data_IF_986593834200
#
_entry.id   IF_986593834200
#
_cell.length_a   1.000
_cell.length_b   1.000
_cell.length_c   1.000
_cell.angle_alpha   90.00
_cell.angle_beta   90.00
_cell.angle_gamma   90.00
#
_symmetry.space_group_name_H-M   'P 1'
#
loop_
_entity.id
_entity.type
_entity.pdbx_description
1 polymer ?
#
# COMPACT_ATOMS: atom_id res chain seq x y z
N UNK A 1 22.30 -1.36 -5.24
CA UNK A 1 22.61 -2.52 -6.82
C UNK A 1 22.05 -3.77 -6.56
N UNK A 2 20.90 -4.51 -7.39
CA UNK A 2 20.93 -5.91 -7.02
C UNK A 2 22.38 -6.69 -7.34
N UNK A 3 22.39 -7.83 -6.39
CA UNK A 3 23.09 -8.78 -6.34
C UNK A 3 23.33 -9.13 -8.18
N UNK A 4 24.27 -9.82 -8.65
CA UNK A 4 24.31 -10.52 -9.96
C UNK A 4 24.65 -11.80 -9.54
N UNK A 5 25.69 -12.53 -8.32
CA UNK A 5 25.64 -13.48 -7.91
C UNK A 5 24.44 -14.90 -7.82
N UNK A 6 23.92 -15.28 -9.22
CA UNK A 6 23.11 -15.89 -8.59
C UNK A 6 22.33 -15.82 -7.90
N UNK A 7 20.97 -14.68 -7.94
CA UNK A 7 20.70 -14.05 -7.31
C UNK A 7 19.13 -14.06 -7.82
N UNK A 8 17.79 -14.68 -7.16
CA UNK A 8 16.88 -15.42 -7.72
C UNK A 8 15.50 -14.27 -6.69
N UNK A 9 14.99 -13.47 -7.58
CA UNK A 9 14.09 -12.36 -7.42
C UNK A 9 12.34 -12.70 -7.75
N UNK A 10 11.94 -13.20 -6.62
CA UNK A 10 10.63 -13.74 -6.95
C UNK A 10 9.25 -12.55 -6.56
N UNK A 11 8.52 -12.41 -8.21
CA UNK A 11 7.50 -11.53 -8.09
C UNK A 11 6.06 -11.87 -7.73
N UNK A 12 5.50 -12.10 -6.53
CA UNK A 12 4.55 -12.97 -6.28
C UNK A 12 4.22 -12.02 -4.99
N UNK A 13 2.66 -11.40 -5.21
CA UNK A 13 2.35 -9.96 -4.21
C UNK A 13 1.84 -11.41 -2.94
N UNK A 14 2.67 -10.52 -1.83
CA UNK A 14 2.49 -11.49 -0.46
C UNK A 14 2.63 -10.38 1.26
N UNK A 15 1.41 -10.88 1.33
CA UNK A 15 1.28 -10.34 3.36
C UNK A 15 2.46 -11.47 3.77
N UNK A 16 3.98 -10.21 4.06
CA UNK A 16 5.00 -10.59 5.21
C UNK A 16 5.28 -9.79 5.33
N UNK A 17 6.32 -9.53 6.81
CA UNK A 17 6.70 -8.51 7.30
C UNK A 17 8.21 -8.23 6.04
N UNK A 18 8.69 -7.01 6.04
CA UNK A 18 10.02 -6.70 5.29
C UNK A 18 10.82 -7.56 5.22
N UNK A 19 11.46 -9.18 4.83
CA UNK A 19 12.77 -9.27 4.69
C UNK A 19 13.49 -9.73 3.87
N UNK A 20 14.93 -10.12 4.21
CA UNK A 20 15.59 -10.03 2.99
C UNK A 20 15.48 -11.37 1.97
N UNK A 21 15.30 -11.38 0.48
CA UNK A 21 15.08 -12.48 -0.19
C UNK A 21 13.72 -12.99 -0.52
N UNK A 22 12.92 -12.21 0.17
CA UNK A 22 11.09 -12.90 0.05
C UNK A 22 10.59 -12.23 -1.15
N UNK A 23 9.40 -12.55 -1.59
CA UNK A 23 8.62 -11.91 -2.34
C UNK A 23 7.34 -10.95 -1.67
N UNK A 24 7.53 -9.95 -1.44
CA UNK A 24 6.88 -8.97 -0.65
C UNK A 24 5.27 -8.62 -1.31
N UNK A 25 4.80 -7.58 -0.72
CA UNK A 25 2.95 -7.16 -1.04
C UNK A 25 3.14 -6.55 -2.71
N UNK A 26 3.94 -6.17 -3.33
CA UNK A 26 4.07 -5.98 -4.83
C UNK A 26 4.82 -6.73 -6.03
N UNK A 27 4.54 -6.48 -7.17
CA UNK A 27 5.01 -7.11 -7.83
C UNK A 27 5.53 -5.90 -9.20
N UNK A 28 6.78 -5.72 -9.68
CA UNK A 28 7.63 -5.11 -10.48
C UNK A 28 8.35 -5.07 -11.40
N UNK A 29 7.75 -6.32 -12.50
CA UNK A 29 8.51 -6.58 -13.42
C UNK A 29 9.63 -5.59 -14.68
N UNK A 30 10.26 -4.33 -14.04
CA UNK A 30 11.00 -3.00 -14.77
C UNK A 30 12.07 -3.56 -14.00
N UNK A 31 13.23 -3.44 -15.02
CA UNK A 31 14.81 -2.76 -14.05
C UNK A 31 15.47 -2.01 -15.21
N UNK A 32 16.25 -1.09 -14.25
CA UNK A 32 17.18 0.07 -14.63
C UNK A 32 18.55 -1.01 -15.03
N UNK A 33 18.95 -0.23 -16.32
CA UNK A 33 21.10 -0.90 -16.25
C UNK A 33 21.42 0.60 -16.88
N UNK A 34 22.83 0.50 -15.72
CA UNK A 34 23.45 1.91 -16.24
C UNK A 34 24.59 1.14 -16.73
N UNK A 35 25.60 1.46 -17.86
CA UNK A 35 26.24 1.08 -19.02
C UNK A 35 27.67 2.37 -18.36
N UNK A 36 28.76 1.98 -19.12
CA UNK A 36 29.81 2.67 -18.98
C UNK A 36 29.84 3.55 -19.54
N UNK A 37 30.22 4.96 -18.87
CA UNK A 37 30.30 6.58 -19.11
C UNK A 37 29.15 6.72 -18.57
N UNK A 38 28.38 6.31 -18.17
CA UNK A 38 26.65 6.84 -17.40
C UNK A 38 25.74 7.35 -18.28
N UNK A 39 25.28 6.56 -19.47
CA UNK A 39 24.42 5.79 -20.22
C UNK A 39 23.46 4.43 -19.44
N UNK A 40 22.08 4.73 -19.41
CA UNK A 40 21.08 3.25 -19.27
C UNK A 40 20.31 3.21 -20.02
N UNK A 41 20.03 1.91 -19.98
CA UNK A 41 18.59 1.33 -20.26
C UNK A 41 17.58 0.60 -19.75
N UNK A 42 16.46 0.43 -19.60
CA UNK A 42 15.66 0.01 -18.83
C UNK A 42 14.72 -1.13 -19.98
N UNK A 43 14.62 -2.17 -18.99
CA UNK A 43 12.87 -3.21 -19.54
C UNK A 43 12.15 -3.33 -18.99
N UNK A 44 10.80 -3.03 -19.22
CA UNK A 44 9.59 -3.75 -18.31
C UNK A 44 9.44 -4.97 -19.49
N UNK A 45 8.52 -5.87 -18.51
CA UNK A 45 7.92 -7.61 -19.12
C UNK A 45 6.63 -6.70 -18.14
N UNK A 46 5.50 -6.85 -19.00
CA UNK A 46 4.36 -6.55 -19.17
C UNK A 46 3.42 -7.66 -19.00
N UNK A 47 3.67 -8.48 -17.66
CA UNK A 47 3.31 -10.05 -17.16
C UNK A 47 3.32 -10.09 -15.78
N UNK A 48 2.31 -10.53 -15.05
CA UNK A 48 1.53 -10.10 -13.96
C UNK A 48 1.12 -11.52 -13.48
N UNK A 49 2.04 -12.52 -14.15
CA UNK A 49 1.69 -14.09 -13.19
C UNK A 49 2.90 -14.21 -12.55
N UNK A 50 2.81 -14.89 -11.88
CA UNK A 50 3.75 -15.43 -10.78
C UNK A 50 5.07 -15.72 -11.32
N UNK A 51 6.48 -15.03 -10.77
CA UNK A 51 7.56 -15.26 -11.65
C UNK A 51 9.05 -15.15 -10.84
N UNK A 52 10.19 -15.88 -11.93
CA UNK A 52 11.32 -15.87 -10.95
C UNK A 52 12.33 -14.98 -12.07
N UNK A 53 12.58 -13.83 -11.17
CA UNK A 53 13.81 -13.07 -12.23
C UNK A 53 15.42 -13.68 -11.63
N UNK A 54 15.98 -14.40 -12.44
CA UNK A 54 17.43 -15.12 -12.21
C UNK A 54 18.38 -13.65 -12.64
N UNK A 55 19.34 -13.54 -12.12
CA UNK A 55 20.62 -12.63 -12.12
C UNK A 55 21.81 -13.56 -11.85
N UNK A 56 22.93 -13.62 -12.98
CA UNK A 56 24.22 -14.40 -13.02
C UNK A 56 25.23 -13.27 -12.76
N UNK A 57 26.27 -13.67 -12.73
CA UNK A 57 27.54 -12.88 -12.73
C UNK A 57 28.07 -12.79 -14.51
N UNK A 58 27.77 -12.95 -15.28
CA UNK A 58 28.11 -13.38 -16.61
C UNK A 58 28.28 -11.44 -17.09
N UNK A 59 27.46 -10.59 -16.63
CA UNK A 59 25.75 -10.97 -15.92
C UNK A 59 25.18 -10.75 -16.82
N UNK A 60 23.82 -11.88 -16.74
CA UNK A 60 22.53 -11.93 -17.47
C UNK A 60 21.62 -11.69 -16.49
N UNK A 61 20.40 -12.04 -17.13
CA UNK A 61 18.89 -11.58 -16.36
C UNK A 61 17.76 -12.90 -17.38
N UNK A 62 17.52 -13.50 -16.30
CA UNK A 62 16.24 -14.37 -17.37
C UNK A 62 15.47 -14.18 -16.78
N UNK A 63 14.18 -14.10 -17.04
CA UNK A 63 12.38 -13.56 -16.85
C UNK A 63 12.16 -15.28 -17.02
N UNK A 64 11.29 -15.87 -16.11
CA UNK A 64 10.89 -16.77 -15.71
C UNK A 64 9.32 -16.89 -15.15
N UNK A 65 8.81 -16.25 -16.34
CA UNK A 65 7.05 -16.47 -15.77
C UNK A 65 6.39 -17.76 -15.89
N UNK A 66 5.48 -18.11 -15.03
CA UNK A 66 4.62 -19.09 -15.25
C UNK A 66 3.41 -19.03 -15.65
N UNK A 67 3.09 -18.01 -16.86
CA UNK A 67 1.71 -17.98 -17.50
C UNK A 67 1.65 -16.41 -18.32
N UNK A 68 0.86 -16.23 -19.40
CA UNK A 68 1.05 -15.09 -19.71
C UNK A 68 1.92 -15.05 -21.26
N UNK A 69 2.12 -13.95 -21.57
CA UNK A 69 3.04 -14.14 -22.87
C UNK A 69 3.89 -13.42 -22.27
N UNK A 70 5.04 -12.90 -23.64
CA UNK A 70 5.99 -12.31 -23.70
C UNK A 70 5.76 -10.81 -24.00
N UNK A 71 5.87 -9.76 -23.35
CA UNK A 71 5.40 -8.22 -24.16
C UNK A 71 6.23 -7.80 -23.26
N UNK A 72 7.26 -7.22 -23.95
CA UNK A 72 8.65 -6.37 -23.68
C UNK A 72 8.54 -5.28 -24.34
N UNK A 73 9.23 -3.72 -23.32
CA UNK A 73 9.03 -2.63 -23.61
C UNK A 73 10.84 -2.34 -23.17
N UNK A 74 11.32 -1.74 -24.23
CA UNK A 74 12.63 -1.24 -24.17
C UNK A 74 12.82 0.09 -24.13
N UNK A 75 13.82 0.81 -23.08
CA UNK A 75 13.98 1.98 -23.20
C UNK A 75 15.25 2.54 -23.11
N UNK A 76 15.49 3.81 -23.91
CA UNK A 76 16.78 3.63 -24.04
C UNK A 76 17.74 4.99 -23.70
N UNK A 77 17.12 5.73 -23.04
CA UNK A 77 17.61 7.11 -21.64
C UNK A 77 17.90 8.28 -23.41
N UNK A 78 18.97 8.40 -22.94
CA UNK A 78 20.34 7.60 -22.27
C UNK A 78 20.59 7.72 -21.22
N UNK A 79 20.29 9.05 -20.58
CA UNK A 79 20.36 9.67 -19.22
C UNK A 79 19.14 8.67 -18.47
N UNK A 80 20.15 8.32 -17.19
CA UNK A 80 18.90 7.32 -16.06
C UNK A 80 17.47 8.23 -15.63
N UNK A 81 17.03 9.15 -15.94
CA UNK A 81 16.25 9.98 -15.49
C UNK A 81 15.36 9.68 -16.66
N UNK A 82 15.61 9.84 -18.22
CA UNK A 82 15.20 9.51 -19.12
C UNK A 82 14.43 8.28 -19.52
N UNK A 83 15.05 7.38 -19.07
CA UNK A 83 14.74 5.77 -19.21
C UNK A 83 13.50 5.61 -18.11
N UNK A 84 13.66 6.25 -17.18
CA UNK A 84 12.48 6.24 -15.70
C UNK A 84 11.06 7.20 -16.48
N UNK A 85 11.61 8.19 -17.41
CA UNK A 85 10.55 8.99 -17.64
C UNK A 85 9.88 8.07 -19.55
N UNK A 86 10.21 7.30 -19.52
CA UNK A 86 10.24 6.59 -21.04
C UNK A 86 9.51 5.53 -20.21
N UNK A 87 9.70 4.69 -19.44
CA UNK A 87 8.87 3.52 -18.58
C UNK A 87 7.58 4.63 -18.09
N UNK A 88 7.51 5.65 -17.40
CA UNK A 88 6.51 5.87 -17.27
C UNK A 88 5.21 6.27 -18.52
N UNK A 89 5.86 6.54 -19.29
CA UNK A 89 5.06 7.33 -20.59
C UNK A 89 3.93 6.14 -21.19
N UNK A 90 4.71 4.83 -20.65
CA UNK A 90 4.08 3.82 -21.35
C UNK A 90 3.24 3.32 -19.76
N UNK A 91 3.54 3.52 -18.76
CA UNK A 91 2.26 2.82 -17.26
C UNK A 91 1.95 3.54 -16.90
N UNK A 92 2.02 5.26 -17.30
CA UNK A 92 1.60 6.44 -16.78
C UNK A 92 2.06 6.45 -15.44
N UNK A 93 2.15 8.61 -15.78
CA UNK A 93 2.66 8.73 -14.51
C UNK A 93 2.35 8.90 -13.27
N UNK A 94 3.21 9.28 -12.23
CA UNK A 94 2.17 9.21 -11.11
C UNK A 94 0.68 10.87 -10.87
N UNK A 95 0.16 10.16 -10.12
CA UNK A 95 -0.88 11.14 -9.28
C UNK A 95 -0.62 12.38 -8.80
N UNK A 96 -0.78 13.17 -8.85
CA UNK A 96 -0.88 14.81 -8.83
C UNK A 96 -1.47 14.47 -7.08
N UNK A 97 -0.67 14.49 -5.96
CA UNK A 97 -1.38 14.15 -4.24
C UNK A 97 -1.74 15.49 -4.13
N UNK A 98 -2.96 15.85 -3.28
CA UNK A 98 -3.09 16.84 -2.46
C UNK A 98 -2.48 17.41 -1.67
N UNK A 99 -2.25 18.66 -1.60
CA UNK A 99 -0.92 19.27 -0.82
C UNK A 99 -0.98 18.91 0.95
N UNK A 100 -1.93 18.63 1.42
CA UNK A 100 -2.09 18.08 2.59
C UNK A 100 -1.56 16.62 3.13
N UNK A 101 -1.63 15.75 1.78
CA UNK A 101 -0.97 14.69 1.95
C UNK A 101 0.57 14.61 2.16
N UNK A 102 1.06 16.00 1.56
CA UNK A 102 2.82 15.95 2.14
C UNK A 102 3.05 16.27 3.46
N UNK A 103 2.08 16.80 4.04
CA UNK A 103 2.19 16.97 5.40
C UNK A 103 2.79 15.74 6.61
N UNK A 104 2.55 15.70 7.63
CA UNK A 104 2.87 14.82 8.47
C UNK A 104 1.66 14.07 8.87
N UNK A 105 1.83 12.55 9.05
CA UNK A 105 0.72 11.88 9.18
C UNK A 105 0.94 10.56 10.54
N UNK A 106 0.03 10.82 11.33
CA UNK A 106 0.08 9.42 13.00
C UNK A 106 -1.27 9.12 12.92
N UNK A 107 -0.57 7.35 13.05
CA UNK A 107 -1.71 6.57 12.88
C UNK A 107 -0.94 5.43 14.29
N UNK A 108 -1.73 4.41 14.80
CA UNK A 108 -1.48 3.27 15.29
C UNK A 108 -2.66 2.58 15.23
N UNK A 109 -2.43 1.20 15.19
CA UNK A 109 -3.33 -0.34 16.01
C UNK A 109 -3.56 -0.05 17.27
N UNK A 110 -4.76 0.26 17.86
CA UNK A 110 -4.51 0.55 19.02
C UNK A 110 -5.24 1.94 19.77
N UNK A 111 -5.42 2.87 18.59
CA UNK A 111 -6.48 3.65 19.34
C UNK A 111 -7.74 3.72 19.27
N UNK A 112 -8.48 3.51 19.99
CA UNK A 112 -9.16 2.58 20.58
C UNK A 112 -11.10 3.45 21.00
N UNK A 113 -10.83 4.41 21.15
CA UNK A 113 -11.73 4.98 21.09
C UNK A 113 -11.47 6.78 20.51
N UNK A 114 -12.74 7.27 20.26
CA UNK A 114 -12.76 8.20 19.37
C UNK A 114 -11.98 9.58 20.49
N UNK A 115 -12.31 9.14 21.62
CA UNK A 115 -11.66 10.19 23.09
C UNK A 115 -9.24 10.00 22.60
N UNK A 116 -9.87 8.66 22.88
CA UNK A 116 -8.06 8.53 22.65
C UNK A 116 -7.28 9.61 21.04
N UNK A 117 -8.53 9.16 20.39
CA UNK A 117 -7.67 9.76 19.12
C UNK A 117 -7.89 11.35 18.57
N UNK A 118 -8.58 12.13 19.84
CA UNK A 118 -9.06 13.63 20.27
C UNK A 118 -7.27 14.20 20.77
N UNK A 119 -7.05 12.77 21.91
CA UNK A 119 -6.14 12.92 22.83
C UNK A 119 -4.75 13.31 21.92
N UNK A 120 -4.36 12.49 21.20
CA UNK A 120 -3.73 12.31 19.78
C UNK A 120 -3.19 13.39 19.78
N UNK A 121 -4.08 14.27 18.92
CA UNK A 121 -4.18 15.44 18.38
C UNK A 121 -3.97 16.77 18.94
N UNK A 122 -4.38 16.41 20.34
CA UNK A 122 -4.38 17.74 21.27
C UNK A 122 -3.11 17.60 21.75
N UNK A 123 -2.54 16.27 22.23
CA UNK A 123 -0.63 16.42 22.33
C UNK A 123 -0.10 16.64 21.55
N UNK A 124 -0.25 16.25 20.32
CA UNK A 124 0.50 17.14 19.33
C UNK A 124 0.61 18.73 19.26
N UNK A 125 -0.54 18.86 19.68
CA UNK A 125 -0.62 20.24 19.39
C UNK A 125 -0.21 21.31 20.52
N UNK A 126 -0.43 20.43 21.28
CA UNK A 126 0.26 21.27 22.77
C UNK A 126 1.35 21.07 22.97
N UNK A 127 2.66 19.93 22.40
CA UNK A 127 4.07 19.75 22.21
C UNK A 127 4.41 20.60 21.26
N UNK A 128 3.38 21.66 20.11
CA UNK A 128 4.26 21.88 19.08
C UNK A 128 5.09 21.39 17.97
N UNK A 129 4.48 19.89 17.32
CA UNK A 129 4.45 19.39 16.58
C UNK A 129 3.32 19.28 15.12
N UNK A 130 3.77 20.19 14.19
CA UNK A 130 2.81 19.80 12.78
C UNK A 130 2.25 18.36 12.95
N UNK A 131 1.18 18.28 12.49
CA UNK A 131 0.49 17.61 12.30
C UNK A 131 -0.89 17.61 11.24
N UNK A 132 -0.66 17.12 9.97
CA UNK A 132 -1.86 17.36 9.17
C UNK A 132 -3.73 16.36 8.78
N UNK A 133 -2.58 14.95 9.36
CA UNK A 133 -3.73 13.67 8.89
C UNK A 133 -3.49 12.95 10.18
N UNK A 134 -4.42 12.94 11.23
CA UNK A 134 -5.06 11.43 11.94
C UNK A 134 -5.38 10.90 11.27
N UNK A 135 -5.29 9.34 12.00
CA UNK A 135 -5.26 8.09 11.08
C UNK A 135 -5.85 7.25 12.17
N UNK A 136 -7.12 6.55 11.84
CA UNK A 136 -7.20 4.98 12.75
C UNK A 136 -6.92 3.93 11.54
N UNK A 137 -6.44 2.84 12.65
CA UNK A 137 -6.87 1.68 12.11
C UNK A 137 -7.98 0.91 12.18
N UNK A 138 -7.95 -0.43 12.07
CA UNK A 138 -9.45 -0.83 12.47
C UNK A 138 -10.07 -1.42 13.92
N UNK A 139 -9.40 0.01 14.44
CA UNK A 139 -9.95 0.22 15.52
C UNK A 139 -11.58 0.75 15.58
N UNK A 140 -11.74 1.59 14.76
CA UNK A 140 -12.67 2.13 14.59
C UNK A 140 -14.13 1.09 13.86
N UNK A 141 -13.70 0.50 13.13
CA UNK A 141 -14.50 -0.51 12.87
C UNK A 141 -15.75 -0.97 13.98
N UNK A 142 -16.55 -1.54 13.41
CA UNK A 142 -17.63 -2.84 14.37
C UNK A 142 -17.38 -3.63 13.94
N UNK A 143 -16.70 -4.51 14.87
CA UNK A 143 -16.34 -5.69 14.77
C UNK A 143 -15.18 -6.20 13.94
N UNK A 144 -14.38 -4.96 13.46
CA UNK A 144 -13.88 -4.88 12.32
C UNK A 144 -14.69 -5.17 11.05
N UNK A 145 -15.73 -4.65 10.63
CA UNK A 145 -15.89 -4.92 9.04
C UNK A 145 -15.81 -3.45 8.98
N UNK A 146 -15.35 -3.37 7.43
CA UNK A 146 -15.35 -2.02 6.54
C UNK A 146 -16.84 -1.76 6.31
N UNK A 147 -16.71 -0.27 6.51
CA UNK A 147 -18.24 0.70 6.13
C UNK A 147 -19.15 0.59 7.50
N UNK A 148 -18.24 0.12 8.91
CA UNK A 148 -19.68 0.90 9.82
C UNK A 148 -18.23 1.33 10.95
N UNK A 149 -18.57 1.45 11.57
CA UNK A 149 -17.75 2.17 13.23
C UNK A 149 -19.11 1.90 14.48
N UNK A 150 -17.76 1.24 15.58
CA UNK A 150 -18.49 0.47 16.77
C UNK A 150 -19.27 1.72 17.67
N UNK A 151 -20.44 1.56 18.00
CA UNK A 151 -21.31 2.83 18.75
C UNK A 151 -20.65 3.08 19.83
N UNK A 152 -20.28 1.85 20.50
CA UNK A 152 -19.32 1.76 22.24
C UNK A 152 -18.34 2.49 22.49
N UNK A 153 -17.28 2.71 21.39
CA UNK A 153 -15.75 3.35 21.29
C UNK A 153 -16.08 4.23 19.95
N UNK A 154 -16.47 4.06 19.32
CA UNK A 154 -16.61 5.39 17.91
C UNK A 154 -18.10 6.32 18.33
N UNK A 155 -19.03 5.76 18.61
CA UNK A 155 -20.38 6.52 18.97
C UNK A 155 -20.56 7.78 18.39
N UNK A 156 -19.25 8.65 18.60
CA UNK A 156 -18.85 10.01 17.97
C UNK A 156 -18.56 10.59 16.49
N UNK A 157 -18.31 9.61 16.22
CA UNK A 157 -17.15 9.63 15.36
C UNK A 157 -17.52 10.25 14.12
N UNK A 158 -18.37 10.48 13.43
CA UNK A 158 -18.93 12.01 12.36
C UNK A 158 -18.36 12.97 13.55
N UNK A 159 -18.47 13.39 14.73
CA UNK A 159 -18.23 14.46 15.20
C UNK A 159 -16.65 14.74 15.74
N UNK A 160 -16.29 14.07 15.54
CA UNK A 160 -14.43 14.15 15.77
C UNK A 160 -14.29 14.18 14.66
N UNK A 161 -14.60 13.47 13.30
CA UNK A 161 -13.80 14.01 11.97
C UNK A 161 -14.06 15.45 11.60
N UNK A 162 -15.49 15.82 11.85
CA UNK A 162 -15.85 17.28 11.57
C UNK A 162 -15.15 18.20 12.60
N UNK A 163 -14.69 17.94 13.53
CA UNK A 163 -13.69 18.76 14.97
C UNK A 163 -12.61 18.75 14.42
N UNK A 164 -11.81 17.66 13.39
CA UNK A 164 -10.66 17.93 12.48
C UNK A 164 -10.51 18.70 11.63
N UNK A 165 -11.47 18.44 11.16
CA UNK A 165 -11.76 19.35 9.56
C UNK A 165 -11.76 20.94 10.09
N UNK A 166 -12.45 21.28 11.30
CA UNK A 166 -12.91 22.47 11.75
C UNK A 166 -11.41 23.05 12.13
N UNK A 167 -10.59 22.38 12.82
CA UNK A 167 -9.09 22.98 12.91
C UNK A 167 -8.04 22.95 11.83
N UNK A 168 -8.44 22.39 10.54
CA UNK A 168 -7.46 22.55 9.34
C UNK A 168 -7.25 21.08 8.89
N UNK A 169 -7.27 19.91 9.77
CA UNK A 169 -6.47 19.00 9.55
C UNK A 169 -7.50 17.87 8.86
N UNK A 170 -6.82 16.74 8.39
CA UNK A 170 -7.65 15.79 7.45
C UNK A 170 -8.20 14.31 8.62
N UNK A 171 -8.44 13.53 7.68
CA UNK A 171 -9.05 12.03 8.55
C UNK A 171 -8.74 11.12 7.41
N UNK A 172 -7.72 10.04 7.37
CA UNK A 172 -7.90 8.67 7.00
C UNK A 172 -8.03 7.90 7.57
N UNK A 173 -8.65 6.53 7.05
CA UNK A 173 -8.89 5.07 7.94
C UNK A 173 -8.37 4.12 6.95
N UNK A 174 -7.86 2.86 7.53
CA UNK A 174 -8.23 1.79 6.81
C UNK A 174 -9.36 1.46 6.33
N UNK A 175 -9.25 0.24 5.37
CA UNK A 175 -9.91 0.05 4.64
C UNK A 175 -9.43 -1.18 4.26
N UNK A 176 -9.86 -2.49 4.70
CA UNK A 176 -9.90 -3.96 4.07
C UNK A 176 -10.26 -4.37 2.68
N UNK A 177 -9.60 -4.92 1.61
CA UNK A 177 -10.87 -5.77 0.25
C UNK A 177 -11.85 -6.39 1.01
N UNK A 178 -11.55 -7.33 1.93
CA UNK A 178 -12.04 -8.72 2.24
C UNK A 178 -13.33 -9.03 3.11
N UNK A 179 -14.95 -8.61 2.72
CA UNK A 179 -15.81 -8.30 3.51
C UNK A 179 -16.10 -9.81 3.90
N UNK A 180 -16.78 -9.33 5.41
CA UNK A 180 -17.05 -10.48 6.11
C UNK A 180 -18.78 -10.83 5.52
N UNK A 181 -19.01 -12.31 5.49
CA UNK A 181 -19.91 -13.17 5.02
C UNK A 181 -20.79 -13.71 6.34
N UNK A 182 -20.28 -13.71 7.69
CA UNK A 182 -20.97 -14.46 8.42
C UNK A 182 -22.32 -14.00 9.54
N UNK A 183 -22.07 -12.90 8.84
CA UNK A 183 -23.28 -11.96 9.80
C UNK A 183 -24.78 -12.67 8.96
N UNK A 184 -25.57 -12.25 10.08
CA UNK A 184 -27.14 -12.76 9.78
C UNK A 184 -27.74 -12.44 8.47
N UNK A 185 -28.50 -13.12 7.66
CA UNK A 185 -28.94 -12.05 6.52
C UNK A 185 -30.26 -10.57 7.04
N UNK A 186 -29.03 -9.72 5.76
CA UNK A 186 -30.00 -8.58 6.25
C UNK A 186 -29.49 -7.51 7.50
N UNK A 187 -28.23 -8.25 8.04
CA UNK A 187 -27.46 -7.30 8.46
C UNK A 187 -25.92 -6.51 8.70
N UNK A 188 -26.06 -6.86 7.61
CA UNK A 188 -24.68 -6.40 6.68
C UNK A 188 -24.12 -6.06 4.97
N UNK A 189 -24.75 -4.81 4.53
CA UNK A 189 -25.40 -4.26 3.50
C UNK A 189 -23.91 -4.53 2.89
N UNK A 190 -22.88 -3.99 2.94
CA UNK A 190 -21.65 -4.53 2.35
C UNK A 190 -21.16 -5.76 1.59
N UNK A 191 -21.92 -6.93 1.84
CA UNK A 191 -22.06 -8.27 1.61
C UNK A 191 -23.03 -8.63 1.61
N UNK A 192 -24.13 -8.15 1.66
CA UNK A 192 -25.75 -8.49 0.46
C UNK A 192 -25.54 -8.00 -0.46
N UNK A 193 -25.76 -6.31 -0.54
CA UNK A 193 -25.45 -5.76 -1.97
C UNK A 193 -24.36 -6.63 -2.91
N UNK A 194 -23.42 -7.02 -2.09
CA UNK A 194 -22.13 -7.41 -3.14
C UNK A 194 -22.74 -8.70 -4.06
N UNK A 195 -23.23 -9.34 -3.00
CA UNK A 195 -23.30 -10.90 -3.35
C UNK A 195 -24.82 -11.23 -4.07
N UNK A 196 -25.76 -9.54 -3.90
CA UNK A 196 -26.93 -9.85 -4.77
C UNK A 196 -26.37 -8.91 -6.54
N UNK A 197 -25.59 -8.40 -6.46
CA UNK A 197 -24.91 -7.84 -7.39
C UNK A 197 -23.48 -8.69 -8.15
N UNK A 198 -23.29 -9.85 -7.50
CA UNK A 198 -22.44 -10.93 -7.93
C UNK A 198 -20.55 -10.24 -8.20
N UNK A 199 -20.54 -9.58 -6.65
CA UNK A 199 -18.99 -8.46 -7.22
C UNK A 199 -18.00 -9.28 -6.26
N UNK A 200 -18.11 -10.65 -5.74
CA UNK A 200 -17.05 -11.29 -5.04
C UNK A 200 -16.40 -12.34 -6.57
N UNK A 201 -14.98 -13.13 -5.96
CA UNK A 201 -14.27 -14.07 -6.39
C UNK A 201 -15.02 -15.23 -6.52
N UNK A 202 -15.52 -15.51 -7.25
CA UNK A 202 -15.92 -16.97 -7.30
C UNK A 202 -15.53 -18.44 -6.83
N UNK A 203 -15.81 -19.62 -6.50
CA UNK A 203 -14.64 -20.79 -6.43
C UNK A 203 -15.37 -21.81 -7.87
N UNK A 204 -14.92 -23.26 -7.90
CA UNK A 204 -14.99 -23.78 -9.26
C UNK A 204 -16.38 -23.95 -8.81
N UNK A 205 -17.57 -24.19 -8.19
CA UNK A 205 -18.89 -24.06 -8.21
C UNK A 205 -19.80 -23.00 -8.71
N UNK A 206 -19.36 -21.62 -8.81
CA UNK A 206 -19.80 -20.12 -8.95
C UNK A 206 -20.19 -19.70 -7.92
N UNK A 207 -19.48 -20.39 -6.66
CA UNK A 207 -19.95 -19.86 -5.02
C UNK A 207 -19.09 -18.49 -5.02
N UNK A 208 -19.19 -17.64 -3.70
CA UNK A 208 -17.96 -16.97 -3.74
C UNK A 208 -17.04 -17.47 -2.84
N UNK A 209 -16.09 -17.18 -3.02
CA UNK A 209 -14.78 -17.89 -2.30
C UNK A 209 -14.44 -17.34 -1.12
N UNK A 210 -14.89 -18.09 0.07
CA UNK A 210 -14.52 -17.79 1.37
C UNK A 210 -13.22 -18.21 1.75
N UNK A 211 -12.76 -16.83 2.42
CA UNK A 211 -11.36 -16.71 3.23
C UNK A 211 -11.38 -16.37 5.00
N UNK A 212 -10.95 -16.09 5.04
CA UNK A 212 -10.48 -15.37 6.76
C UNK A 212 -9.94 -14.32 6.47
N UNK A 213 -10.04 -13.02 7.57
CA UNK A 213 -9.60 -12.05 7.57
C UNK A 213 -10.04 -11.16 8.79
N UNK A 214 -9.76 -10.22 9.33
CA UNK A 214 -9.76 -9.69 10.59
C UNK A 214 -11.41 -9.91 10.98
N UNK A 215 -12.38 -9.98 10.12
CA UNK A 215 -13.72 -10.29 11.18
C UNK A 215 -14.29 -11.31 10.90
N UNK A 216 -13.13 -12.34 10.52
CA UNK A 216 -13.58 -13.89 10.62
C UNK A 216 -13.69 -14.08 8.82
N UNK A 217 -14.88 -14.85 8.68
CA UNK A 217 -15.07 -15.35 7.47
C UNK A 217 -15.44 -14.45 6.43
N UNK A 218 -14.56 -14.19 5.52
CA UNK A 218 -14.91 -12.97 4.54
C UNK A 218 -14.72 -13.60 3.20
N UNK A 219 -15.79 -12.77 1.92
CA UNK A 219 -15.82 -12.91 0.58
C UNK A 219 -14.39 -12.04 0.27
N UNK A 220 -13.92 -11.83 -1.14
CA UNK A 220 -12.95 -11.40 -1.68
C UNK A 220 -13.83 -10.37 -2.96
N UNK A 221 -14.11 -9.39 -2.62
CA UNK A 221 -14.44 -7.89 -4.15
C UNK A 221 -13.45 -8.37 -5.48
N UNK A 222 -14.12 -8.63 -6.75
CA UNK A 222 -13.76 -8.92 -7.71
C UNK A 222 -13.71 -6.98 -8.25
N UNK A 223 -12.19 -6.77 -8.44
CA UNK A 223 -12.26 -5.23 -8.91
C UNK A 223 -11.68 -5.57 -10.37
N UNK A 224 -11.68 -6.63 -11.12
CA UNK A 224 -11.84 -6.25 -12.33
C UNK A 224 -13.27 -6.38 -12.92
N UNK A 225 -14.16 -6.84 -12.12
CA UNK A 225 -15.45 -6.57 -12.63
C UNK A 225 -16.35 -5.23 -12.71
N UNK A 226 -16.75 -4.24 -13.37
CA UNK A 226 -17.23 -3.25 -13.21
C UNK A 226 -18.13 -3.33 -12.53
N UNK A 227 -19.08 -4.29 -12.14
CA UNK A 227 -20.21 -3.97 -11.23
C UNK A 227 -19.64 -4.24 -9.99
N UNK A 228 -18.03 -4.66 -9.36
CA UNK A 228 -17.24 -4.61 -8.10
C UNK A 228 -17.16 -3.41 -8.04
N UNK A 229 -16.42 -2.58 -9.31
CA UNK A 229 -16.48 -1.03 -9.48
C UNK A 229 -17.29 0.19 -8.97
N UNK A 230 -18.59 -0.36 -9.32
CA UNK A 230 -19.71 0.78 -9.09
C UNK A 230 -20.31 0.30 -7.13
N UNK A 231 -20.32 -0.94 -7.26
CA UNK A 231 -20.79 -1.33 -5.73
C UNK A 231 -19.43 -0.70 -4.47
N UNK A 232 -18.07 -0.64 -5.03
CA UNK A 232 -17.38 -0.25 -4.02
C UNK A 232 -17.43 1.37 -3.89
N UNK A 233 -17.46 1.97 -5.39
CA UNK A 233 -18.06 3.33 -4.86
C UNK A 233 -19.39 3.88 -4.41
N UNK A 234 -20.69 3.11 -4.03
CA UNK A 234 -21.64 3.10 -3.67
C UNK A 234 -21.33 2.66 -2.38
N UNK A 235 -20.78 2.08 -1.97
CA UNK A 235 -20.02 1.58 -0.04
C UNK A 235 -19.43 2.65 0.22
N UNK A 236 -18.17 2.89 -0.51
CA UNK A 236 -17.68 4.42 -0.29
C UNK A 236 -18.46 5.51 -0.25
N UNK A 237 -19.33 6.02 -1.23
CA UNK A 237 -19.96 7.53 -1.16
C UNK A 237 -21.07 7.33 0.03
N UNK A 238 -21.71 6.06 0.59
CA UNK A 238 -22.42 5.62 1.70
C UNK A 238 -22.20 6.27 2.89
N UNK A 239 -20.86 5.73 3.03
CA UNK A 239 -19.94 5.73 4.40
C UNK A 239 -19.47 7.26 4.83
N UNK A 240 -18.79 7.47 3.65
CA UNK A 240 -18.93 9.24 3.24
C UNK A 240 -19.64 10.14 3.55
N UNK A 241 -20.93 9.83 3.47
CA UNK A 241 -22.18 10.29 3.89
C UNK A 241 -21.87 10.03 5.10
N UNK A 242 -21.93 9.45 6.27
CA UNK A 242 -21.86 8.79 7.62
C UNK A 242 -20.64 10.12 8.24
N UNK A 243 -19.49 9.58 7.83
CA UNK A 243 -18.26 10.04 8.38
C UNK A 243 -17.57 10.36 6.83
N UNK A 244 -17.13 11.69 6.94
CA UNK A 244 -16.30 12.67 5.80
C UNK A 244 -15.08 12.16 6.21
N UNK A 245 -14.40 10.86 5.55
CA UNK A 245 -13.06 10.76 5.48
C UNK A 245 -12.29 11.48 4.46
N UNK A 246 -10.55 11.62 4.28
CA UNK A 246 -10.39 12.46 3.25
C UNK A 246 -9.65 11.96 2.19
N UNK A 247 -9.75 10.39 2.32
CA UNK A 247 -8.64 9.66 1.73
C UNK A 247 -8.81 8.10 2.37
N UNK A 248 -8.40 6.79 2.10
CA UNK A 248 -8.35 5.44 1.95
C UNK A 248 -6.97 5.20 2.16
N UNK A 249 -6.77 4.18 3.05
CA UNK A 249 -5.68 3.49 3.46
C UNK A 249 -6.18 1.95 2.93
N UNK A 250 -6.08 1.87 1.78
CA UNK A 250 -6.30 0.41 1.80
C UNK A 250 -5.57 -1.05 1.97
N UNK A 251 -5.39 -1.74 2.99
CA UNK A 251 -4.54 -2.74 3.40
C UNK A 251 -4.91 -4.46 2.90
N UNK A 252 -4.09 -4.99 2.71
CA UNK A 252 -4.57 -6.37 3.45
C UNK A 252 -4.27 -6.79 1.63
N UNK A 253 -4.36 -6.22 0.67
CA UNK A 253 -4.90 -6.25 -0.80
C UNK A 253 -3.59 -6.82 -1.63
N UNK A 254 -3.39 -8.06 -0.91
CA UNK A 254 -2.14 -8.84 -2.27
C UNK A 254 -2.98 -9.79 -2.69
N UNK A 255 -4.09 -10.33 -2.57
CA UNK A 255 -4.94 -10.16 -1.34
C UNK A 255 -4.30 -11.28 -0.24
N UNK A 256 -4.14 -10.56 1.08
CA UNK A 256 -4.21 -11.63 1.98
C UNK A 256 -4.85 -12.46 2.70
N UNK A 257 -4.98 -13.56 3.00
CA UNK A 257 -5.25 -14.18 3.73
C UNK A 257 -5.24 -15.09 5.19
N UNK A 258 -5.92 -15.33 5.85
CA UNK A 258 -5.10 -16.16 7.28
C UNK A 258 -5.25 -17.77 7.24
N UNK A 259 -6.29 -18.42 6.21
CA UNK A 259 -6.10 -19.59 5.74
C UNK A 259 -5.10 -19.60 4.03
N UNK A 260 -4.99 -20.47 4.09
CA UNK A 260 -4.35 -21.12 2.60
C UNK A 260 -5.38 -21.60 1.86
N UNK A 261 -5.44 -20.22 0.82
CA UNK A 261 -6.54 -20.84 -0.30
C UNK A 261 -8.22 -20.45 0.24
N UNK A 262 -8.80 -21.37 0.45
CA UNK A 262 -10.13 -21.28 1.11
C UNK A 262 -10.61 -21.71 2.38
N UNK A 263 -11.20 -21.64 2.85
CA UNK A 263 -12.19 -22.04 4.32
C UNK A 263 -12.14 -23.61 3.84
N UNK A 264 -12.28 -23.98 2.36
CA UNK A 264 -12.55 -25.67 1.78
C UNK A 264 -11.21 -25.66 1.03
N UNK A 265 -10.58 -25.28 1.72
CA UNK A 265 -9.16 -25.46 0.66
C UNK A 265 -9.03 -25.00 -0.71
N UNK A 266 -8.72 -25.80 -2.02
CA UNK A 266 -8.16 -25.30 -3.49
C UNK A 266 -8.26 -26.63 -3.95
N UNK A 267 -9.33 -26.98 -5.25
CA UNK A 267 -9.06 -28.04 -6.22
C UNK A 267 -7.61 -28.38 -6.36
N UNK A 268 -7.88 -29.50 -6.85
CA UNK A 268 -6.15 -30.28 -7.36
C UNK A 268 -6.38 -30.42 -8.80
N UNK A 269 -5.54 -28.76 -9.20
CA UNK A 269 -5.44 -28.60 -10.83
C UNK A 269 -4.16 -27.85 -11.32
N UNK A 270 -3.92 -27.73 -12.25
CA UNK A 270 -2.45 -27.55 -12.63
C UNK A 270 -2.27 -25.99 -12.75
N UNK A 271 -3.42 -24.85 -12.20
CA UNK A 271 -3.28 -23.89 -11.81
C UNK A 271 -3.03 -23.58 -10.63
N UNK A 272 -3.00 -24.25 -9.70
CA UNK A 272 -2.81 -24.70 -8.07
C UNK A 272 -1.87 -25.19 -7.55
N UNK A 273 -1.48 -26.26 -8.85
CA UNK A 273 -0.15 -27.18 -8.59
C UNK A 273 0.63 -27.05 -9.98
N UNK A 274 1.37 -26.21 -10.44
CA UNK A 274 1.61 -25.83 -11.60
C UNK A 274 3.05 -26.44 -12.01
N UNK A 275 3.53 -26.77 -13.09
CA UNK A 275 4.66 -27.62 -13.34
C UNK A 275 5.77 -26.76 -12.92
N UNK A 276 6.01 -25.47 -13.05
CA UNK A 276 7.30 -24.57 -12.37
C UNK A 276 6.69 -23.95 -10.96
N UNK A 277 7.32 -23.87 -9.98
CA UNK A 277 6.79 -22.88 -8.83
C UNK A 277 7.85 -21.34 -8.51
N UNK A 278 7.86 -20.69 -8.66
CA UNK A 278 8.85 -19.46 -8.39
C UNK A 278 9.38 -19.88 -6.72
N UNK A 279 10.16 -19.10 -6.57
CA UNK A 279 10.84 -19.37 -5.31
C UNK A 279 9.82 -18.03 -4.47
N UNK A 280 8.51 -18.54 -4.64
CA UNK A 280 7.68 -18.12 -3.09
C UNK A 280 7.79 -18.62 -1.85
N UNK A 281 7.40 -17.41 -0.43
CA UNK A 281 7.37 -17.78 0.67
C UNK A 281 6.52 -18.89 0.93
N UNK A 282 6.85 -19.98 1.41
CA UNK A 282 5.22 -21.34 1.63
C UNK A 282 5.48 -22.33 0.48
N UNK A 283 6.05 -21.99 -0.69
CA UNK A 283 6.35 -23.36 -1.78
C UNK A 283 4.93 -23.34 -2.12
N UNK A 284 4.23 -22.27 -2.16
CA UNK A 284 2.88 -22.42 -3.39
C UNK A 284 2.34 -21.35 -3.20
N UNK A 285 1.54 -21.19 -4.54
CA UNK A 285 1.24 -19.68 -4.76
C UNK A 285 -0.33 -19.58 -3.64
N UNK A 286 -0.62 -20.31 -3.01
CA UNK A 286 -1.75 -19.96 -1.92
C UNK A 286 -1.41 -19.66 -0.77
N UNK A 287 -0.31 -19.52 -0.65
CA UNK A 287 0.16 -19.72 0.82
C UNK A 287 0.02 -18.03 0.86
N UNK A 288 -1.10 -17.89 2.38
CA UNK A 288 -1.35 -16.60 2.78
C UNK A 288 -2.47 -15.43 1.62
N UNK A 289 -2.73 -16.13 0.92
CA UNK A 289 -3.62 -15.81 -0.03
C UNK A 289 -4.95 -16.68 -0.44
N UNK A 290 -5.93 -16.51 -1.45
CA UNK A 290 -6.73 -17.01 -2.37
C UNK A 290 -6.20 -18.22 -3.46
N UNK A 291 -7.21 -19.22 -3.52
CA UNK A 291 -6.67 -20.22 -4.53
C UNK A 291 -7.25 -19.40 -5.82
N UNK A 292 -5.58 -19.88 -6.57
CA UNK A 292 -5.41 -19.27 -7.38
C UNK A 292 -6.21 -19.45 -8.93
N UNK A 293 -6.63 -20.82 -8.45
CA UNK A 293 -7.88 -21.12 -9.71
C UNK A 293 -9.06 -20.32 -9.97
N UNK A 294 -9.69 -19.45 -8.71
CA UNK A 294 -10.86 -18.96 -8.24
C UNK A 294 -10.73 -17.39 -9.45
N UNK A 295 -12.09 -17.56 -10.02
CA UNK A 295 -12.63 -16.96 -10.99
C UNK A 295 -12.68 -15.65 -10.67
N UNK A 296 -11.87 -14.72 -11.67
CA UNK A 296 -12.58 -13.27 -11.47
C UNK A 296 -12.76 -12.99 -13.09
N UNK A 297 -13.11 -11.78 -13.29
CA UNK A 297 -14.39 -11.21 -14.01
C UNK A 297 -13.40 -11.48 -15.55
N UNK A 298 -11.78 -10.96 -15.69
CA UNK A 298 -11.19 -11.16 -16.36
C UNK A 298 -10.24 -12.01 -17.01
N UNK A 299 -10.16 -12.75 -15.80
CA UNK A 299 -9.46 -14.28 -16.36
C UNK A 299 -9.39 -14.97 -14.58
N UNK A 300 -8.67 -16.24 -14.44
CA UNK A 300 -8.29 -16.99 -13.21
C UNK A 300 -7.39 -15.97 -12.26
N UNK A 301 -7.41 -16.08 -10.69
CA UNK A 301 -6.73 -15.28 -10.14
C UNK A 301 -5.31 -15.70 -10.54
N UNK A 302 -4.54 -17.01 -10.89
CA UNK A 302 -3.53 -17.24 -11.33
C UNK A 302 -2.69 -16.38 -12.24
N UNK A 303 -3.56 -15.36 -13.00
CA UNK A 303 -2.96 -14.05 -13.70
C UNK A 303 -3.08 -13.06 -13.15
N UNK A 304 -4.12 -13.18 -12.16
CA UNK A 304 -4.30 -11.21 -12.16
C UNK A 304 -4.05 -11.28 -10.40
N UNK A 305 -3.70 -12.12 -9.79
CA UNK A 305 -3.02 -12.15 -8.62
C UNK A 305 -2.50 -10.87 -8.15
N UNK A 306 -0.93 -10.65 -8.92
CA UNK A 306 -0.13 -9.86 -9.02
C UNK A 306 -1.08 -7.97 -9.06
N UNK A 307 -2.46 -8.27 -9.52
CA UNK A 307 -2.91 -6.99 -9.74
C UNK A 307 -4.03 -6.80 -8.69
N UNK A 308 -4.43 -7.40 -7.79
CA UNK A 308 -5.30 -7.38 -7.58
C UNK A 308 -5.08 -5.73 -6.36
N UNK A 309 -4.44 -5.80 -5.29
CA UNK A 309 -4.21 -4.28 -4.96
C UNK A 309 -4.25 -3.23 -5.97
N UNK A 310 -3.76 -3.29 -7.18
CA UNK A 310 -3.32 -2.06 -8.36
C UNK A 310 -5.16 -1.99 -8.88
N UNK A 311 -5.53 -3.04 -9.05
CA UNK A 311 -7.13 -2.73 -8.96
C UNK A 311 -8.34 -2.15 -7.90
N UNK A 312 -8.01 -3.04 -7.04
CA UNK A 312 -8.71 -2.10 -5.79
C UNK A 312 -7.85 -0.53 -5.66
N UNK A 313 -6.83 -0.12 -5.84
CA UNK A 313 -6.38 1.32 -6.02
C UNK A 313 -7.35 2.10 -7.03
N UNK A 314 -7.42 1.27 -8.09
CA UNK A 314 -8.55 2.37 -9.37
C UNK A 314 -9.25 2.36 -8.57
N UNK A 315 -10.32 1.59 -8.34
CA UNK A 315 -11.68 1.20 -7.90
C UNK A 315 -11.46 2.42 -6.34
N UNK A 316 -10.58 2.57 -5.67
CA UNK A 316 -10.88 3.11 -4.64
C UNK A 316 -10.43 5.09 -5.22
N UNK A 317 -9.83 5.22 -6.03
CA UNK A 317 -9.13 6.51 -7.04
C UNK A 317 -10.44 7.21 -7.09
N UNK A 318 -11.17 6.08 -7.85
CA UNK A 318 -12.71 6.61 -8.74
C UNK A 318 -13.70 6.53 -7.40
N UNK A 319 -13.63 6.25 -6.74
CA UNK A 319 -15.03 5.90 -5.97
C UNK A 319 -14.63 7.37 -4.88
N UNK A 320 -13.23 7.55 -4.42
CA UNK A 320 -13.33 9.29 -3.51
C UNK A 320 -13.31 10.30 -4.72
N UNK A 321 -12.42 9.76 -5.92
CA UNK A 321 -12.99 11.19 -6.92
C UNK A 321 -14.58 12.01 -6.66
N UNK A 322 -15.39 10.69 -7.06
CA UNK A 322 -17.23 10.92 -6.81
C UNK A 322 -17.40 10.98 -5.71
N UNK A 323 -16.94 10.54 -4.51
CA UNK A 323 -17.43 10.93 -3.36
C UNK A 323 -17.30 12.19 -2.73
N UNK A 324 -15.82 13.27 -3.49
CA UNK A 324 -15.62 13.93 -2.72
C UNK A 324 -15.31 15.29 -4.17
N UNK A 325 -15.41 15.01 -5.18
CA UNK A 325 -14.83 16.09 -6.41
C UNK A 325 -13.75 16.89 -6.21
N UNK A 326 -12.76 15.76 -5.34
CA UNK A 326 -11.51 16.55 -5.27
C UNK A 326 -10.26 15.34 -5.58
N UNK A 327 -9.39 15.68 -5.54
CA UNK A 327 -8.08 14.98 -5.68
C UNK A 327 -8.03 13.85 -4.39
N UNK A 328 -8.08 12.50 -4.95
CA UNK A 328 -7.87 11.54 -3.58
C UNK A 328 -7.06 11.31 -3.39
N UNK A 329 -6.70 10.50 -2.49
CA UNK A 329 -5.41 9.92 -1.44
C UNK A 329 -5.82 8.81 -0.68
N UNK A 330 -5.00 8.28 -1.76
CA UNK A 330 -5.35 6.67 -1.35
C UNK A 330 -3.33 5.88 -0.97
N UNK A 331 -3.39 5.19 0.05
CA UNK A 331 -2.49 4.75 -0.21
C UNK A 331 -2.47 3.26 0.20
N UNK A 332 -1.84 2.40 -0.80
CA UNK A 332 -1.82 1.31 -0.85
C UNK A 332 -0.82 0.20 -0.29
N UNK A 333 -0.71 -1.24 0.08
CA UNK A 333 0.11 -1.84 0.60
C UNK A 333 0.41 -2.89 -0.71
N UNK A 334 -0.36 -3.60 -1.17
CA UNK A 334 0.02 -3.94 -2.69
C UNK A 334 -0.27 -3.12 -4.16
N UNK A 335 1.38 -3.90 -4.95
CA UNK A 335 1.25 -2.99 -6.16
C UNK A 335 1.32 -3.50 -7.31
N UNK A 336 1.79 -3.27 -8.49
CA UNK A 336 2.28 -3.24 -9.61
C UNK A 336 2.27 -2.40 -10.39
N UNK A 337 3.27 -2.87 -11.51
CA UNK A 337 3.79 -1.36 -12.48
C UNK A 337 2.51 -0.54 -13.07
N UNK A 338 2.68 0.49 -12.71
CA UNK A 338 1.66 1.79 -12.93
C UNK A 338 0.90 2.34 -11.89
N UNK A 339 0.83 1.50 -10.89
CA UNK A 339 0.05 2.26 -9.58
C UNK A 339 0.25 3.22 -8.79
N UNK A 340 0.98 3.96 -9.04
CA UNK A 340 1.69 5.12 -9.12
C UNK A 340 0.49 6.37 -9.94
N UNK A 341 -0.08 5.50 -10.76
CA UNK A 341 -0.87 6.35 -11.04
C UNK A 341 -2.14 6.82 -10.30
N UNK A 342 -2.48 5.99 -9.42
CA UNK A 342 -3.63 5.82 -8.50
C UNK A 342 -3.65 6.25 -7.06
N UNK A 343 -2.37 5.66 -6.78
CA UNK A 343 -2.12 5.87 -5.29
C UNK A 343 -0.59 5.82 -4.52
N UNK A 344 -0.26 5.93 -3.71
CA UNK A 344 0.98 6.09 -2.45
C UNK A 344 0.86 4.60 -2.25
N UNK A 345 2.12 4.62 -1.59
CA UNK A 345 2.47 3.20 -1.13
C UNK A 345 3.14 3.72 0.67
N UNK A 346 3.08 2.37 1.20
CA UNK A 346 3.87 2.12 2.44
C UNK A 346 4.49 0.65 2.11
N UNK A 347 5.80 0.84 2.66
CA UNK A 347 6.80 -0.50 2.83
C UNK A 347 6.21 -1.11 3.79
N UNK A 348 4.73 -1.12 4.38
CA UNK A 348 4.58 -2.66 5.15
C UNK A 348 5.22 -2.36 6.36
N UNK A 349 5.26 -3.56 7.26
CA UNK A 349 5.09 -3.74 8.32
C UNK A 349 6.45 -4.15 8.98
N UNK A 350 7.35 -3.11 8.71
CA UNK A 350 8.71 -2.96 8.85
C UNK A 350 8.59 -3.24 10.65
N UNK A 351 10.33 -3.38 11.12
CA UNK A 351 10.64 -3.52 12.66
C UNK A 351 11.26 -2.35 12.82
N UNK A 352 10.91 -2.36 13.90
CA UNK A 352 11.51 -0.75 14.52
C UNK A 352 13.37 -1.38 15.18
N UNK A 353 13.71 -1.29 14.59
CA UNK A 353 15.61 -1.57 14.28
C UNK A 353 16.02 -0.93 13.19
N UNK A 354 17.47 -0.49 13.52
CA UNK A 354 18.60 -0.27 12.60
C UNK A 354 18.42 -0.38 11.03
N UNK A 355 18.55 -1.84 10.82
CA UNK A 355 18.36 -2.71 9.95
C UNK A 355 17.28 -1.67 8.99
N UNK A 356 16.14 -2.25 9.14
CA UNK A 356 14.93 -1.31 8.57
C UNK A 356 14.95 -0.06 8.15
N UNK A 357 15.56 0.80 9.53
CA UNK A 357 15.79 2.21 8.82
C UNK A 357 16.93 2.38 8.13
N UNK A 358 17.80 1.44 7.81
CA UNK A 358 18.70 1.44 6.53
C UNK A 358 18.35 1.21 5.76
N UNK A 359 17.26 -0.34 5.62
CA UNK A 359 16.82 -0.35 4.20
C UNK A 359 15.64 -0.21 3.74
N UNK A 360 14.84 1.22 4.53
CA UNK A 360 14.15 2.29 3.92
C UNK A 360 14.80 3.12 2.68
N UNK A 361 15.36 3.42 3.23
CA UNK A 361 16.50 4.12 2.03
C UNK A 361 16.64 3.87 0.48
N UNK A 362 17.00 2.73 0.14
CA UNK A 362 16.82 1.97 -1.03
C UNK A 362 15.14 1.90 -1.59
N UNK A 363 14.59 1.28 -0.70
CA UNK A 363 13.08 1.10 -1.06
C UNK A 363 12.27 2.22 -1.56
N UNK A 364 12.87 2.66 -0.64
CA UNK A 364 12.11 4.63 -1.38
C UNK A 364 12.27 4.81 -2.01
N UNK A 365 13.99 5.05 -2.77
CA UNK A 365 14.06 5.26 -3.61
C UNK A 365 13.44 4.54 -5.09
N UNK A 366 13.55 3.03 -4.69
CA UNK A 366 13.06 2.11 -5.87
C UNK A 366 11.59 2.63 -6.45
N UNK A 367 11.06 2.47 -5.94
CA UNK A 367 9.47 2.57 -5.88
C UNK A 367 9.31 4.56 -6.51
N UNK A 368 10.08 5.21 -6.02
CA UNK A 368 10.49 6.31 -7.18
C UNK A 368 10.97 6.10 -8.55
N UNK A 369 11.79 5.10 -8.98
CA UNK A 369 12.51 4.58 -10.14
C UNK A 369 11.08 3.95 -10.94
N UNK A 370 9.71 3.36 -10.17
CA UNK A 370 9.06 2.68 -10.19
C UNK A 370 7.70 3.33 -10.70
N UNK A 371 7.61 4.67 -10.29
CA UNK A 371 6.82 5.68 -10.87
C UNK A 371 5.37 5.83 -9.77
N UNK A 372 6.21 5.66 -8.42
CA UNK A 372 5.37 5.40 -7.11
C UNK A 372 6.28 6.45 -6.17
N UNK A 373 5.96 7.52 -6.10
CA UNK A 373 7.06 8.98 -5.65
C UNK A 373 6.15 9.39 -4.40
N UNK A 374 5.00 9.19 -4.36
CA UNK A 374 4.35 8.74 -2.73
C UNK A 374 4.65 7.66 -1.82
N UNK A 375 5.64 7.31 -1.15
CA UNK A 375 6.13 6.48 -0.72
C UNK A 375 7.14 6.78 0.48
N UNK A 376 6.76 5.92 1.78
CA UNK A 376 7.36 5.85 2.96
C UNK A 376 7.54 4.60 3.85
N UNK A 377 8.38 4.61 4.65
CA UNK A 377 8.42 3.72 5.77
C UNK A 377 7.40 4.12 6.86
N UNK A 378 7.16 3.23 7.86
CA UNK A 378 6.54 3.29 9.07
C UNK A 378 7.66 4.35 10.11
N UNK A 379 7.66 5.16 9.91
CA UNK A 379 8.53 6.30 10.97
C UNK A 379 8.82 5.23 12.46
N UNK A 380 10.15 5.24 13.18
CA UNK A 380 10.23 4.41 14.13
C UNK A 380 9.83 3.33 14.73
N UNK A 381 9.48 2.68 13.00
CA UNK A 381 9.13 0.99 12.47
C UNK A 381 7.86 0.93 13.43
N UNK A 382 6.99 -0.42 12.68
CA UNK A 382 5.73 -0.96 13.36
C UNK A 382 5.99 -1.82 13.95
N UNK A 383 6.65 -2.60 13.91
CA UNK A 383 6.90 -3.88 14.87
C UNK A 383 7.63 -4.20 15.51
N UNK A 384 7.39 -4.11 16.89
CA UNK A 384 8.41 -4.00 18.08
C UNK A 384 8.47 -3.35 18.58
N UNK A 385 8.93 -2.87 20.01
CA UNK A 385 9.38 -1.44 20.73
C UNK A 385 10.56 -0.79 20.11
N UNK A 386 10.58 0.42 19.20
CA UNK A 386 11.06 1.47 19.62
C UNK A 386 12.10 2.16 20.62
N UNK A 387 13.17 2.49 19.91
CA UNK A 387 13.87 3.23 21.30
C UNK A 387 13.92 4.38 20.99
N UNK A 388 14.02 5.46 21.96
CA UNK A 388 14.36 7.04 21.85
C UNK A 388 14.99 7.28 20.58
N UNK A 389 16.35 7.14 20.76
CA UNK A 389 17.25 7.18 19.65
C UNK A 389 17.44 6.98 17.97
N UNK A 390 16.60 5.43 18.66
CA UNK A 390 16.39 5.41 16.86
C UNK A 390 15.11 6.10 16.29
N UNK A 391 14.11 6.23 17.11
CA UNK A 391 12.86 6.93 16.61
C UNK A 391 13.15 8.43 16.20
N UNK A 392 14.47 8.76 16.70
CA UNK A 392 15.16 10.55 16.57
C UNK A 392 15.76 10.14 15.00
N UNK A 393 16.47 9.10 14.85
CA UNK A 393 17.09 9.32 13.50
C UNK A 393 16.00 9.10 12.77
N UNK A 394 15.30 7.89 12.93
CA UNK A 394 14.00 7.86 11.95
C UNK A 394 13.08 9.17 11.69
N UNK A 395 12.69 9.60 12.50
CA UNK A 395 11.96 10.80 12.06
C UNK A 395 12.91 11.67 11.88
N UNK A 396 14.35 11.46 11.92
CA UNK A 396 15.24 12.90 10.74
C UNK A 396 15.36 12.26 9.38
N UNK A 397 15.44 11.01 8.78
CA UNK A 397 15.21 10.36 8.17
C UNK A 397 14.05 10.69 7.05
N UNK A 398 12.73 10.22 7.81
CA UNK A 398 11.67 10.04 7.74
C UNK A 398 10.61 11.47 7.46
N UNK A 399 11.30 12.47 7.44
CA UNK A 399 11.07 13.87 7.50
C UNK A 399 11.51 14.55 6.15
N UNK A 400 12.40 13.75 5.60
CA UNK A 400 12.23 13.52 3.46
C UNK A 400 12.20 12.85 3.22
N UNK A 401 11.21 11.08 3.95
CA UNK A 401 10.05 10.46 3.19
C UNK A 401 9.10 11.30 1.73
N UNK A 402 8.96 11.23 1.07
CA UNK A 402 7.70 11.79 0.14
C UNK A 402 6.37 11.49 0.90
N UNK A 403 5.61 10.29 1.46
CA UNK A 403 5.06 10.01 2.27
C UNK A 403 5.29 9.75 3.70
N UNK A 404 5.36 10.49 4.64
CA UNK A 404 6.17 10.55 5.89
C UNK A 404 4.49 10.10 7.09
N UNK A 405 4.71 9.21 7.52
CA UNK A 405 3.41 8.16 8.48
C UNK A 405 5.05 7.61 9.54
N UNK A 406 4.30 8.33 11.13
CA UNK A 406 4.47 7.12 11.81
C UNK A 406 3.22 6.75 12.19
N UNK A 407 3.42 5.30 12.43
CA UNK A 407 2.61 4.30 12.24
C UNK A 407 3.47 3.36 13.18
N UNK A 408 2.19 2.18 14.08
CA UNK A 408 2.60 1.41 14.92
C UNK A 408 1.98 0.77 15.35
N UNK A 409 2.14 -0.57 15.72
CA UNK A 409 1.66 -1.84 16.10
C UNK A 409 0.87 -1.74 17.50
N UNK A 410 -0.56 -2.83 17.07
CA UNK A 410 -1.22 -2.86 18.59
C UNK A 410 -0.37 -2.89 19.96
N UNK A 411 0.49 -3.69 20.04
CA UNK A 411 1.17 -4.55 21.21
C UNK A 411 2.65 -3.76 21.59
N UNK A 412 3.02 -2.90 20.83
CA UNK A 412 4.11 -1.65 20.72
C UNK A 412 4.03 -0.65 21.68
N UNK A 413 4.82 -0.35 22.21
CA UNK A 413 5.28 1.00 23.48
C UNK A 413 4.62 2.37 22.43
N UNK A 414 3.94 3.23 23.29
CA UNK A 414 3.15 4.56 21.99
C UNK A 414 4.80 5.52 21.42
N UNK A 415 4.86 5.41 20.46
CA UNK A 415 5.95 6.18 19.91
C UNK A 415 5.70 7.43 18.76
N UNK A 416 4.29 8.29 19.47
CA UNK A 416 3.74 9.39 19.27
C UNK A 416 5.21 10.67 19.31
N UNK A 417 5.60 11.76 18.68
CA UNK A 417 6.75 12.60 19.05
C UNK A 417 6.82 13.24 20.39
N UNK A 418 5.21 13.68 21.07
CA UNK A 418 5.50 14.18 22.24
C UNK A 418 5.59 13.09 23.44
N UNK A 419 5.99 12.00 23.15
CA UNK A 419 6.22 10.40 24.48
C UNK A 419 7.82 10.55 24.77
N UNK A 420 8.30 11.23 24.06
CA UNK A 420 9.64 11.09 24.17
C UNK A 420 10.53 12.26 25.32
N UNK A 421 11.68 12.41 25.37
CA UNK A 421 12.52 13.18 26.23
C UNK A 421 12.40 14.30 26.01
N UNK A 422 12.69 15.68 26.46
CA UNK A 422 12.25 16.68 25.83
C UNK A 422 13.34 17.34 24.49
N UNK A 423 14.41 16.75 24.81
CA UNK A 423 15.84 16.69 24.32
C UNK A 423 15.16 15.89 22.70
N UNK A 424 14.44 14.80 22.65
CA UNK A 424 14.08 14.01 21.55
C UNK A 424 13.40 14.74 21.08
N UNK A 425 12.05 15.22 21.44
CA UNK A 425 11.01 16.17 21.05
C UNK A 425 11.80 17.48 20.53
N UNK A 426 12.57 18.13 20.84
CA UNK A 426 13.40 18.80 20.36
C UNK A 426 13.86 18.52 18.64
N UNK A 427 14.40 18.01 18.60
CA UNK A 427 15.43 16.98 17.42
C UNK A 427 13.91 16.87 16.34
N UNK A 428 13.20 16.01 16.60
CA UNK A 428 12.15 15.87 15.97
C UNK A 428 11.21 16.85 15.67
N UNK A 429 10.80 17.93 16.48
CA UNK A 429 10.09 19.42 15.76
C UNK A 429 11.17 19.96 15.16
N UNK A 430 12.20 20.00 14.97
CA UNK A 430 13.30 20.77 14.09
C UNK A 430 13.33 20.11 12.90
N UNK A 431 13.30 18.43 12.34
CA UNK A 431 12.89 17.88 11.74
C UNK A 431 11.81 17.98 10.65
N UNK A 432 10.66 18.11 11.65
CA UNK A 432 9.33 18.26 10.84
C UNK A 432 9.37 19.85 10.79
N UNK A 433 10.07 20.69 10.91
CA UNK A 433 9.85 22.33 10.52
C UNK A 433 10.39 22.40 9.68
N UNK A 434 11.64 21.68 8.91
CA UNK A 434 12.56 21.35 8.32
C UNK A 434 11.41 21.04 6.78
N UNK A 435 10.86 19.87 6.92
CA UNK A 435 9.83 19.93 6.03
C UNK A 435 8.60 20.52 5.80
N UNK A 436 8.45 21.48 6.27
CA UNK A 436 7.01 22.17 6.81
C UNK A 436 7.89 23.25 5.81
N UNK A 437 8.68 23.58 5.79
CA UNK A 437 9.57 24.93 4.97
C UNK A 437 9.58 24.56 4.07
N UNK A 438 9.62 23.23 3.53
CA UNK A 438 10.37 23.15 1.94
C UNK A 438 8.85 22.16 1.32
N UNK A 439 7.72 22.04 1.78
CA UNK A 439 6.55 21.18 1.05
C UNK A 439 6.75 22.12 -0.01
N UNK A 440 6.58 23.86 -0.17
CA UNK A 440 6.38 24.09 -1.69
C UNK A 440 7.38 23.32 -2.46
N UNK A 441 8.84 23.49 -2.72
CA UNK A 441 9.93 23.03 -3.23
C UNK A 441 9.31 21.13 -3.55
N UNK A 442 8.52 20.80 -2.16
CA UNK A 442 8.30 19.08 -2.18
C UNK A 442 7.34 19.16 -3.52
N UNK A 443 6.12 20.01 -3.50
CA UNK A 443 5.16 19.93 -4.20
C UNK A 443 5.36 20.47 -5.60
N UNK A 444 6.50 20.69 -5.77
CA UNK A 444 7.14 21.31 -7.24
C UNK A 444 7.58 19.66 -7.76
N UNK A 445 8.36 19.09 -7.21
CA UNK A 445 8.87 17.58 -7.77
C UNK A 445 8.21 16.95 -7.77
N UNK A 446 6.90 17.50 -6.95
CA UNK A 446 5.51 16.47 -7.09
C UNK A 446 4.91 16.51 -8.59
N UNK A 447 4.73 17.78 -8.70
CA UNK A 447 4.17 18.46 -9.99
C UNK A 447 4.97 17.85 -10.81
N UNK A 448 6.37 17.92 -11.27
CA UNK A 448 7.46 17.56 -12.48
C UNK A 448 7.49 16.21 -12.10
N UNK A 449 7.50 14.99 -11.45
CA UNK A 449 6.82 13.93 -11.45
C UNK A 449 5.15 13.75 -12.04
N UNK A 450 4.56 14.16 -11.75
CA UNK A 450 3.15 14.19 -12.21
C UNK A 450 3.08 14.36 -13.98
N UNK A 451 3.68 15.52 -14.67
CA UNK A 451 3.51 15.66 -16.04
C UNK A 451 4.53 16.21 -16.66
N UNK A 452 5.57 15.03 -16.43
CA UNK A 452 7.29 14.97 -17.00
C UNK A 452 7.42 13.46 -16.47
N UNK A 453 6.72 12.49 -15.66
CA UNK A 453 7.71 11.53 -14.83
C UNK A 453 8.72 11.37 -14.46
N UNK A 454 9.30 12.82 -13.33
CA UNK A 454 10.03 12.91 -12.93
C UNK A 454 9.75 11.90 -11.26
N UNK A 455 11.29 11.58 -10.56
CA UNK A 455 11.54 11.26 -9.56
C UNK A 455 11.50 12.28 -8.40
N UNK A 456 10.89 12.04 -7.33
CA UNK A 456 10.72 12.85 -6.53
C UNK A 456 12.30 12.46 -5.08
N UNK A 457 11.90 11.74 -4.66
CA UNK A 457 13.25 11.02 -3.95
C UNK A 457 13.81 10.34 -5.14
N UNK A 458 15.29 10.69 -4.92
CA UNK A 458 16.19 10.06 -6.46
C UNK A 458 17.34 9.90 -5.86
N UNK A 459 18.17 8.68 -6.25
CA UNK A 459 19.49 8.12 -5.88
C UNK A 459 20.83 9.10 -6.75
N UNK A 460 21.54 9.16 -6.20
CA UNK A 460 22.37 10.04 -6.65
C UNK A 460 23.06 9.98 -7.71
N UNK A 461 22.59 8.78 -8.09
CA UNK A 461 23.75 8.08 -9.62
C UNK A 461 22.74 8.91 -10.77
N UNK A 462 21.16 9.22 -10.49
CA UNK A 462 20.29 9.96 -10.95
C UNK A 462 20.54 11.34 -11.50
N UNK A 463 21.66 12.08 -10.84
CA UNK A 463 21.96 13.53 -11.02
C UNK A 463 23.47 12.75 -11.98
#
# INVERSE_FOLDING_TARGET
>A
MLSTNWTKITLWNRDIAPEPNVNLYGSHPFYLVLEDGGLAHGVFLLNSNAMDVVLQPSPALSWRSTGGILDVYIFLGPEPKSVVQQYLDVVGYPFMPPYWGLGFHLCRWGYSTSAITRQVVENMTRAYFPLDVQWNDLDYMDARRDFTFNKDHFGDFPAMVQELHQIGRRYIMIVDPAISSSGPAGTYRPYEEGLRRGVFITNETGQPLIGQVWPGLTAFPDFTNPEALDWWQDMVTEFHAQVPFDGMWIDMNEPSNFVRGSVDGCPDNNLENPPYMPGVVGGTLRAATICASSHQFLSTHYDLHNLYGLTEALASYRALVKARGMRPFVISRSTFAGHGRYSGHWTGDVWSNWEQLSYSVPEILLFNLLGVPLVGADICGFLGNTSEELCVRWTQLGAFYPFMRNHNALNSQPQEPYRFSERAQQAMRKAFTLRYVLLPYLYTLFHGAHVRGETVARPLFLE
#
